data_IF_339955410246
#
_entry.id   IF_339955410246
#
_cell.length_a   1.000
_cell.length_b   1.000
_cell.length_c   1.000
_cell.angle_alpha   90.00
_cell.angle_beta   90.00
_cell.angle_gamma   90.00
#
_symmetry.space_group_name_H-M   'P 1'
#
loop_
_entity.id
_entity.type
_entity.pdbx_description
1 polymer ?
#
# COMPACT_ATOMS: atom_id res chain seq x y z
N UNK A 1 -27.31 -13.04 12.01
CA UNK A 1 -26.56 -13.06 11.13
C UNK A 1 -25.58 -11.74 11.23
N UNK A 2 -24.41 -12.06 11.58
CA UNK A 2 -23.05 -10.95 12.64
C UNK A 2 -22.84 -9.92 10.93
N UNK A 3 -23.04 -8.53 11.16
CA UNK A 3 -22.76 -7.81 10.06
C UNK A 3 -20.72 -8.12 10.53
N UNK A 4 -20.25 -8.81 9.35
CA UNK A 4 -19.06 -8.55 9.48
C UNK A 4 -18.84 -7.09 9.18
N UNK A 5 -18.04 -6.69 10.10
CA UNK A 5 -17.63 -5.03 9.99
C UNK A 5 -16.30 -5.61 8.78
N UNK A 6 -16.41 -5.20 7.89
CA UNK A 6 -14.60 -4.80 7.21
C UNK A 6 -13.95 -3.39 7.43
N UNK A 7 -14.01 -3.73 8.74
CA UNK A 7 -13.14 -2.79 9.33
C UNK A 7 -11.51 -3.12 8.71
N UNK A 8 -11.03 -2.09 8.20
CA UNK A 8 -9.54 -1.36 7.37
C UNK A 8 -8.68 -2.56 7.89
N UNK A 9 -8.03 -4.16 7.38
CA UNK A 9 -6.80 -4.85 8.21
C UNK A 9 -6.01 -4.52 7.94
N UNK A 10 -5.01 -4.17 8.29
CA UNK A 10 -2.80 -4.61 7.77
C UNK A 10 -2.67 -5.51 8.69
N UNK A 11 -2.09 -6.27 8.29
CA UNK A 11 -1.52 -7.20 9.00
C UNK A 11 0.11 -7.45 8.82
N UNK A 12 0.92 -7.64 9.59
CA UNK A 12 2.48 -7.94 8.56
C UNK A 12 2.62 -9.40 8.33
N UNK A 13 3.08 -9.85 7.53
CA UNK A 13 3.78 -11.24 6.73
C UNK A 13 4.95 -11.77 7.22
N UNK A 14 5.47 -10.43 6.72
CA UNK A 14 6.95 -10.46 6.66
C UNK A 14 7.48 -8.92 6.99
N UNK A 15 8.39 -9.02 8.20
CA UNK A 15 9.08 -7.94 8.66
C UNK A 15 11.16 -8.64 8.74
N UNK A 16 11.92 -8.30 7.77
CA UNK A 16 12.80 -8.66 7.43
C UNK A 16 13.98 -7.12 7.08
N UNK A 17 15.21 -6.94 7.36
CA UNK A 17 15.37 -5.65 6.59
C UNK A 17 15.68 -5.64 5.21
N UNK A 18 16.34 -6.58 4.68
CA UNK A 18 16.11 -6.67 3.25
C UNK A 18 14.64 -6.49 2.00
N UNK A 19 13.54 -7.31 3.22
CA UNK A 19 12.14 -6.46 2.35
C UNK A 19 11.13 -6.99 3.66
N UNK A 20 10.02 -6.56 3.85
CA UNK A 20 8.56 -6.82 4.33
C UNK A 20 7.72 -6.66 3.13
N UNK A 21 6.63 -7.57 4.35
CA UNK A 21 5.31 -7.49 3.35
C UNK A 21 3.88 -7.17 4.01
N UNK A 22 3.17 -6.34 3.80
CA UNK A 22 2.04 -6.49 4.67
C UNK A 22 0.62 -7.13 3.94
N UNK A 23 -0.63 -7.84 4.22
CA UNK A 23 -1.74 -7.93 3.78
C UNK A 23 -2.75 -6.61 3.97
N UNK A 24 -3.40 -6.15 3.40
CA UNK A 24 -4.36 -5.02 3.55
C UNK A 24 -5.64 -5.02 2.82
N UNK A 25 -6.74 -4.86 3.54
CA UNK A 25 -7.98 -4.18 3.04
C UNK A 25 -8.37 -3.12 3.22
N UNK A 26 -9.59 -2.27 2.04
CA UNK A 26 -10.17 -1.37 2.24
C UNK A 26 -11.34 -1.22 1.68
N UNK A 27 -12.84 -0.26 2.22
CA UNK A 27 -13.91 -0.10 1.40
C UNK A 27 -13.81 0.67 0.62
N UNK A 28 -15.06 0.46 -0.54
CA UNK A 28 -15.37 0.99 -1.79
C UNK A 28 -14.72 2.99 -1.29
N UNK A 29 -14.48 3.30 -1.80
CA UNK A 29 -14.21 4.34 -1.84
C UNK A 29 -13.34 5.25 -0.85
N UNK A 30 -12.59 4.15 -0.39
CA UNK A 30 -11.51 4.26 0.74
C UNK A 30 -9.74 5.14 0.04
N UNK A 31 -9.65 5.88 0.17
CA UNK A 31 -8.08 7.06 0.03
C UNK A 31 -7.32 6.71 1.19
N UNK A 32 -6.06 5.92 0.92
CA UNK A 32 -5.49 4.93 1.46
C UNK A 32 -4.11 5.81 1.94
N UNK A 33 -3.87 6.39 1.16
CA UNK A 33 -2.49 6.99 1.30
C UNK A 33 -2.65 8.45 0.25
N UNK A 34 -1.68 9.34 1.23
CA UNK A 34 -1.75 10.80 0.39
C UNK A 34 -0.37 10.70 -0.40
N UNK A 35 -0.36 11.39 -1.39
CA UNK A 35 0.98 11.39 -2.29
C UNK A 35 2.10 11.47 -1.68
N UNK A 36 2.72 10.70 -1.98
CA UNK A 36 4.47 9.98 -0.88
C UNK A 36 5.67 10.28 -2.12
N UNK A 37 6.08 9.82 -1.50
CA UNK A 37 7.53 9.49 -2.12
C UNK A 37 8.51 8.01 -1.20
N UNK A 38 9.33 7.41 -1.60
CA UNK A 38 10.60 7.09 -0.61
C UNK A 38 11.37 7.21 -1.12
N UNK A 39 13.03 7.07 -0.34
CA UNK A 39 14.06 7.25 -1.13
C UNK A 39 14.92 6.14 -1.24
N UNK A 40 14.74 4.85 -0.47
CA UNK A 40 15.40 3.89 -0.76
C UNK A 40 15.15 2.45 -1.11
N UNK A 41 13.85 2.23 -0.60
CA UNK A 41 13.03 0.78 -1.34
C UNK A 41 12.01 1.26 -2.51
N UNK A 42 11.97 0.31 -3.58
CA UNK A 42 10.53 0.04 -4.49
C UNK A 42 9.21 -0.16 -3.29
N UNK A 43 8.08 0.49 -3.80
CA UNK A 43 6.56 -0.08 -3.07
C UNK A 43 5.73 -0.42 -4.08
N UNK A 44 5.61 -1.79 -3.61
CA UNK A 44 5.16 -2.90 -4.95
C UNK A 44 4.04 -3.28 -4.17
N UNK A 45 3.04 -3.51 -5.32
CA UNK A 45 1.87 -3.58 -4.68
C UNK A 45 0.96 -5.32 -5.47
N UNK A 46 0.04 -6.43 -4.50
CA UNK A 46 -0.11 -7.62 -5.53
C UNK A 46 -1.75 -7.14 -5.23
N UNK A 47 -2.62 -6.92 -6.37
CA UNK A 47 -4.24 -6.88 -6.17
C UNK A 47 -4.90 -8.22 -5.70
N UNK A 48 -4.96 -8.79 -4.35
CA UNK A 48 -5.83 -10.39 -4.25
C UNK A 48 -7.16 -9.82 -4.54
N UNK A 49 -8.08 -9.37 -4.65
CA UNK A 49 -9.08 -8.59 -4.87
C UNK A 49 -9.93 -7.86 -4.81
N UNK A 50 -10.99 -7.27 -5.72
CA UNK A 50 -11.26 -5.84 -6.08
C UNK A 50 -10.38 -4.84 -6.66
N UNK A 51 -10.08 -3.65 -7.07
CA UNK A 51 -8.92 -3.26 -7.78
C UNK A 51 -8.57 -1.73 -6.91
N UNK A 52 -7.75 -1.31 -7.22
CA UNK A 52 -7.36 0.10 -6.46
C UNK A 52 -6.31 1.01 -7.80
N UNK A 53 -6.82 2.06 -7.90
CA UNK A 53 -6.33 2.99 -8.70
C UNK A 53 -5.27 3.69 -8.09
N UNK A 54 -4.13 3.85 -8.34
CA UNK A 54 -2.68 4.36 -8.17
C UNK A 54 -2.78 5.74 -9.00
N UNK A 55 -2.02 6.35 -8.35
CA UNK A 55 -1.38 8.14 -9.30
C UNK A 55 0.04 7.73 -8.91
N UNK A 56 0.55 7.59 -9.65
CA UNK A 56 2.37 7.42 -9.74
C UNK A 56 2.36 8.33 -10.89
N UNK A 57 3.82 9.33 -10.54
CA UNK A 57 4.24 10.80 -11.27
C UNK A 57 2.90 11.30 -11.70
N UNK A 58 2.66 11.48 -13.38
CA UNK A 58 2.15 11.60 -13.96
C UNK A 58 0.75 10.72 -14.35
N UNK A 59 1.12 9.69 -13.96
CA UNK A 59 0.20 8.67 -14.48
C UNK A 59 -0.83 8.08 -13.48
N UNK A 60 -2.23 7.97 -14.00
CA UNK A 60 -2.70 7.17 -12.84
C UNK A 60 -3.38 5.56 -13.97
N UNK A 61 -3.49 4.58 -12.79
CA UNK A 61 -3.65 3.75 -13.32
C UNK A 61 -4.72 2.76 -12.33
N UNK A 62 -5.32 1.89 -12.32
CA UNK A 62 -6.56 1.02 -12.09
C UNK A 62 -5.84 -0.54 -12.70
N UNK A 63 -5.66 -1.05 -11.50
CA UNK A 63 -5.35 -2.41 -11.17
C UNK A 63 -6.32 -3.09 -10.39
N UNK A 64 -7.10 -4.57 -11.03
CA UNK A 64 -8.01 -5.15 -10.35
C UNK A 64 -6.98 -6.64 -10.22
N UNK A 65 -7.71 -7.40 -9.61
CA UNK A 65 -7.22 -8.86 -8.87
C UNK A 65 -6.33 -9.28 -9.95
N UNK A 66 -5.52 -9.87 -9.19
CA UNK A 66 -4.31 -10.73 -10.11
C UNK A 66 -2.93 -9.70 -11.02
N UNK A 67 -3.30 -8.59 -10.63
CA UNK A 67 -2.58 -7.65 -11.32
C UNK A 67 -0.98 -6.94 -10.12
N UNK A 68 -0.42 -5.96 -10.61
CA UNK A 68 0.92 -5.89 -9.75
C UNK A 68 0.94 -4.46 -10.79
N UNK A 69 1.72 -3.73 -9.61
CA UNK A 69 1.99 -2.50 -9.46
C UNK A 69 3.50 -1.97 -8.88
N UNK A 70 4.48 -1.57 -9.47
CA UNK A 70 5.76 -1.51 -8.56
C UNK A 70 6.39 0.21 -8.87
N UNK A 71 6.30 1.03 -7.85
CA UNK A 71 6.68 2.04 -7.65
C UNK A 71 8.39 2.01 -7.21
N UNK A 72 8.95 2.94 -8.18
CA UNK A 72 10.84 3.15 -8.01
C UNK A 72 11.16 4.31 -6.63
N UNK A 73 12.13 4.31 -6.28
CA UNK A 73 11.80 5.43 -5.24
C UNK A 73 12.30 6.66 -5.55
N UNK A 74 12.05 7.74 -5.32
CA UNK A 74 12.07 9.38 -5.64
C UNK A 74 10.52 9.38 -6.79
N UNK A 75 9.85 8.28 -7.11
CA UNK A 75 8.38 9.02 -7.73
C UNK A 75 7.10 9.05 -6.48
N UNK A 76 7.05 10.11 -7.45
CA UNK A 76 5.61 10.39 -5.71
C UNK A 76 4.40 9.14 -6.15
N UNK A 77 3.71 8.80 -5.23
CA UNK A 77 2.61 7.94 -5.84
C UNK A 77 1.52 8.18 -4.70
N UNK A 78 0.18 7.85 -4.93
CA UNK A 78 -0.83 7.22 -3.85
C UNK A 78 -1.54 6.71 -4.62
N UNK A 79 -2.82 6.25 -3.29
CA UNK A 79 -3.86 5.18 -4.05
C UNK A 79 -4.89 4.93 -3.33
N UNK A 80 -5.87 4.43 -3.42
CA UNK A 80 -7.25 4.31 -2.80
C UNK A 80 -8.09 3.57 -3.87
N UNK A 81 -9.21 3.22 -3.11
CA UNK A 81 -10.23 1.77 -3.89
C UNK A 81 -11.41 2.91 -4.59
N UNK A 82 -11.01 3.21 -6.13
CA UNK A 82 -12.21 3.76 -6.45
C UNK A 82 -13.06 2.93 -6.64
N UNK A 83 -13.54 2.13 -6.73
CA UNK A 83 -14.28 0.58 -7.32
C UNK A 83 -15.35 0.71 -6.24
N UNK A 84 -16.33 -0.29 -6.86
CA UNK A 84 -17.59 -0.35 -6.09
C UNK A 84 -17.77 -1.44 -4.93
N UNK A 85 -16.62 -2.26 -4.51
CA UNK A 85 -16.53 -3.16 -3.95
C UNK A 85 -15.53 -3.04 -3.17
N UNK A 86 -15.23 -3.51 -2.03
CA UNK A 86 -14.00 -3.88 -0.92
C UNK A 86 -12.32 -4.26 -1.91
N UNK A 87 -11.68 -4.01 -1.61
CA UNK A 87 -10.22 -4.45 -2.20
C UNK A 87 -9.35 -5.12 -1.07
N UNK A 88 -8.39 -5.95 -1.80
CA UNK A 88 -7.68 -6.72 -0.45
C UNK A 88 -6.46 -6.58 -1.53
N UNK A 89 -5.25 -7.10 -1.02
CA UNK A 89 -4.02 -6.31 -1.47
C UNK A 89 -2.71 -6.59 -0.45
N UNK A 90 -1.46 -6.96 -1.20
CA UNK A 90 -0.13 -6.67 -0.32
C UNK A 90 0.46 -6.21 -1.17
N UNK A 91 0.89 -5.44 -0.24
CA UNK A 91 2.06 -4.41 -0.03
C UNK A 91 3.47 -5.01 0.28
N UNK A 92 4.49 -4.51 -0.72
CA UNK A 92 6.16 -5.81 -0.33
C UNK A 92 6.65 -4.18 -0.90
N UNK A 93 7.81 -3.76 0.25
CA UNK A 93 8.90 -2.94 0.63
C UNK A 93 10.02 -3.49 0.24
N UNK A 94 10.80 -3.43 -0.26
CA UNK A 94 12.38 -3.63 -1.11
C UNK A 94 12.99 -2.53 -1.26
N UNK A 95 13.78 -2.78 -0.04
CA UNK A 95 14.43 -2.87 0.98
C UNK A 95 13.34 -2.24 2.20
N UNK A 96 13.00 -2.98 3.13
CA UNK A 96 11.63 -2.44 4.34
C UNK A 96 11.71 -1.09 4.33
N UNK A 97 13.32 -0.53 4.95
CA UNK A 97 13.51 1.07 5.01
C UNK A 97 12.37 1.89 6.15
N UNK A 98 12.39 0.54 7.08
CA UNK A 98 12.04 0.89 8.28
C UNK A 98 10.27 1.10 8.65
N UNK A 99 9.40 0.51 7.63
CA UNK A 99 8.24 -0.02 7.24
C UNK A 99 7.37 -0.63 8.20
N UNK A 100 7.90 -1.88 8.19
CA UNK A 100 7.34 -2.91 9.31
C UNK A 100 7.27 -2.35 11.20
N UNK A 101 8.42 -1.55 11.47
CA UNK A 101 8.37 -0.90 12.71
C UNK A 101 7.25 0.59 12.54
N UNK A 102 7.19 0.59 11.52
CA UNK A 102 6.00 1.91 11.18
C UNK A 102 4.81 1.29 11.26
N UNK A 103 4.68 0.07 10.80
CA UNK A 103 3.07 -0.46 10.82
C UNK A 103 2.52 -0.84 12.26
N UNK A 104 3.57 -1.74 12.53
CA UNK A 104 3.74 -1.65 14.09
C UNK A 104 3.62 -0.67 15.09
N UNK A 105 3.52 0.04 15.20
CA UNK A 105 3.37 1.60 16.17
C UNK A 105 5.04 1.74 16.71
N UNK A 106 6.22 1.02 16.30
CA UNK A 106 7.30 1.32 17.13
C UNK A 106 8.77 2.17 16.63
N UNK A 107 7.91 2.09 14.97
CA UNK A 107 8.93 3.47 14.40
C UNK A 107 9.42 4.97 14.95
N UNK A 108 10.23 5.77 14.91
CA UNK A 108 10.04 6.99 14.92
C UNK A 108 10.51 7.73 13.96
N UNK A 109 11.17 6.73 13.07
CA UNK A 109 11.55 7.84 11.82
C UNK A 109 11.55 6.28 10.32
N UNK A 110 11.05 6.43 9.33
CA UNK A 110 10.56 5.69 8.78
C UNK A 110 10.40 6.14 7.07
N UNK A 111 11.19 5.48 6.23
CA UNK A 111 11.62 6.42 4.66
C UNK A 111 10.11 6.69 4.07
N UNK A 112 9.53 8.26 3.95
CA UNK A 112 8.72 8.14 4.00
C UNK A 112 8.94 10.20 3.50
N UNK A 113 8.20 11.01 2.61
CA UNK A 113 8.61 11.84 2.02
C UNK A 113 7.25 12.14 1.33
N UNK A 114 6.69 13.19 2.49
CA UNK A 114 5.28 13.93 1.30
C UNK A 114 5.62 14.29 -0.11
N UNK A 115 4.45 14.24 -0.86
CA UNK A 115 4.69 14.52 -2.26
C UNK A 115 4.02 16.05 -2.37
N UNK A 116 4.15 17.21 -2.58
CA UNK A 116 3.28 18.19 -3.11
C UNK A 116 3.27 18.69 -4.11
#
# INVERSE_FOLDING_TARGET
MASNTEQREVAVLVARDDLSMTRASCAAGEQMTKPHLHHEHTDAFYVLEGELTFEIGRETTTVGAGGFVAVPPNIAHSFRNAGAEPARWLTIHAPDAGFAAFISGTAVEWDVSAAG
#
